data_IF_118333615990
#
_entry.id   IF_118333615990
#
_cell.length_a   1.000
_cell.length_b   1.000
_cell.length_c   1.000
_cell.angle_alpha   90.00
_cell.angle_beta   90.00
_cell.angle_gamma   90.00
#
_symmetry.space_group_name_H-M   'P 1'
#
loop_
_entity.id
_entity.type
_entity.pdbx_description
1 polymer ?
#
# COMPACT_ATOMS: atom_id res chain seq x y z
N UNK A 1 -8.26 3.76 16.37
CA UNK A 1 -7.31 4.25 16.76
C UNK A 1 -6.21 3.45 17.86
N UNK A 2 -7.08 3.78 18.95
CA UNK A 2 -6.10 2.90 20.07
C UNK A 2 -5.70 1.22 20.60
N UNK A 3 -6.39 0.55 19.46
CA UNK A 3 -6.31 -0.61 19.25
C UNK A 3 -5.28 -1.07 18.38
N UNK A 4 -5.21 -0.06 17.18
CA UNK A 4 -3.93 -0.35 16.02
C UNK A 4 -2.60 0.52 16.85
N UNK A 5 -2.51 1.18 17.65
CA UNK A 5 -1.13 2.09 18.58
C UNK A 5 -1.05 0.94 19.11
N UNK A 6 -1.55 0.13 20.09
CA UNK A 6 -1.02 -1.13 21.17
C UNK A 6 -0.32 -2.50 20.07
N UNK A 7 -1.24 -2.71 19.25
CA UNK A 7 -0.57 -3.86 18.21
C UNK A 7 0.26 -3.57 17.04
N UNK A 8 0.85 -2.58 16.90
CA UNK A 8 2.00 -1.90 15.95
C UNK A 8 3.15 -1.59 17.59
N UNK A 9 2.90 -1.73 18.52
CA UNK A 9 3.86 -1.51 19.56
C UNK A 9 4.45 -2.67 19.92
N UNK A 10 3.47 -3.81 19.72
CA UNK A 10 3.80 -5.47 19.92
C UNK A 10 4.68 -6.03 19.16
N UNK A 11 3.83 -5.46 17.83
CA UNK A 11 4.46 -6.19 16.73
C UNK A 11 6.09 -5.45 16.72
N UNK A 12 6.01 -4.15 16.95
CA UNK A 12 7.78 -3.66 16.99
C UNK A 12 8.56 -4.42 18.00
N UNK A 13 7.99 -4.16 19.05
CA UNK A 13 8.38 -5.24 19.81
C UNK A 13 8.97 -6.72 19.96
N UNK A 14 7.96 -7.47 19.41
CA UNK A 14 8.00 -8.79 19.38
C UNK A 14 8.53 -9.14 17.85
N UNK A 15 8.34 -8.30 16.98
CA UNK A 15 8.73 -9.09 15.79
C UNK A 15 10.21 -7.93 14.86
N UNK A 16 10.01 -6.61 15.41
CA UNK A 16 10.87 -5.86 14.82
C UNK A 16 12.54 -5.61 15.33
N UNK A 17 11.92 -5.31 16.73
CA UNK A 17 13.37 -5.01 18.04
C UNK A 17 14.40 -6.03 17.76
N UNK A 18 13.82 -7.18 18.29
CA UNK A 18 14.82 -8.37 18.23
C UNK A 18 15.29 -8.48 17.37
N UNK A 19 14.88 -7.97 15.95
CA UNK A 19 15.94 -8.16 14.78
C UNK A 19 16.48 -7.07 14.13
N UNK A 20 16.27 -5.76 14.82
CA UNK A 20 17.33 -4.93 14.41
C UNK A 20 18.62 -4.73 15.29
N UNK A 21 18.70 -5.27 16.25
CA UNK A 21 19.88 -5.50 17.41
C UNK A 21 20.72 -6.98 17.27
N UNK A 22 21.88 -6.14 17.21
CA UNK A 22 22.93 -7.81 17.08
C UNK A 22 23.88 -7.73 18.93
N UNK A 23 23.74 -8.08 19.49
CA UNK A 23 24.23 -7.83 20.88
C UNK A 23 24.43 -6.62 21.53
N UNK A 24 23.08 -5.85 21.17
CA UNK A 24 22.58 -4.83 21.56
C UNK A 24 23.52 -3.42 21.23
N UNK A 25 24.11 -3.67 20.12
CA UNK A 25 24.04 -2.68 19.25
C UNK A 25 23.36 -2.55 17.83
N UNK A 26 22.59 -1.15 17.70
CA UNK A 26 21.80 -0.82 16.38
C UNK A 26 22.46 -1.18 15.21
N UNK A 27 22.28 -1.87 14.11
CA UNK A 27 22.72 -2.04 13.07
C UNK A 27 22.60 -0.72 12.53
N UNK A 28 23.25 -0.17 11.84
CA UNK A 28 23.50 1.24 11.22
C UNK A 28 22.37 1.51 10.13
N UNK A 29 21.40 2.28 10.08
CA UNK A 29 20.10 2.10 9.09
C UNK A 29 20.70 3.56 8.33
N UNK A 30 20.96 3.83 7.45
CA UNK A 30 21.25 5.07 6.70
C UNK A 30 19.96 5.75 6.98
N UNK A 31 20.22 7.24 7.00
CA UNK A 31 19.02 7.77 7.47
C UNK A 31 18.10 8.05 6.02
N UNK A 32 16.74 8.79 6.00
CA UNK A 32 15.63 8.92 4.97
C UNK A 32 16.67 9.70 3.40
N UNK A 33 17.58 10.02 4.05
CA UNK A 33 18.39 10.70 2.26
C UNK A 33 18.46 10.20 1.16
N UNK A 34 17.28 8.79 1.30
CA UNK A 34 17.01 8.01 0.03
C UNK A 34 15.81 8.25 -0.76
N UNK A 35 15.09 9.51 -0.12
CA UNK A 35 13.80 9.72 -0.22
C UNK A 35 13.52 11.11 -0.52
N UNK A 36 13.06 11.97 -1.30
CA UNK A 36 12.71 13.34 -1.37
C UNK A 36 10.85 13.61 -1.24
N UNK A 37 10.88 14.00 -0.46
CA UNK A 37 9.35 14.60 0.11
C UNK A 37 8.63 15.11 -0.96
N UNK A 38 7.37 15.06 -1.59
CA UNK A 38 6.89 15.95 -2.60
C UNK A 38 5.51 16.25 -2.56
N UNK A 39 4.53 17.26 -3.01
CA UNK A 39 3.45 17.62 -3.06
C UNK A 39 2.48 17.81 -4.35
N UNK A 40 1.93 17.40 -4.11
CA UNK A 40 0.59 18.15 -5.44
C UNK A 40 -0.77 18.32 -4.89
N UNK A 41 -1.35 19.37 -5.86
CA UNK A 41 -2.49 19.75 -5.19
C UNK A 41 -3.39 18.45 -5.73
N UNK A 42 -4.72 18.24 -4.76
CA UNK A 42 -5.51 17.01 -5.10
C UNK A 42 -6.12 16.58 -6.69
N UNK A 43 -6.56 18.45 -7.09
CA UNK A 43 -7.26 18.49 -7.68
C UNK A 43 -6.08 17.28 -9.34
N UNK A 44 -4.51 17.60 -9.42
CA UNK A 44 -3.74 17.33 -10.12
C UNK A 44 -3.26 16.00 -10.48
N UNK A 45 -4.04 15.24 -9.52
CA UNK A 45 -3.67 13.82 -9.20
C UNK A 45 -3.87 12.61 -10.37
N UNK A 46 -4.32 13.00 -11.24
CA UNK A 46 -4.58 12.22 -12.47
C UNK A 46 -3.25 12.61 -13.52
N UNK A 47 -2.54 13.59 -13.00
CA UNK A 47 -1.21 14.30 -14.28
C UNK A 47 0.07 13.80 -13.41
N UNK A 48 0.21 13.60 -11.81
CA UNK A 48 0.90 12.93 -11.19
C UNK A 48 0.84 11.43 -11.22
N UNK A 49 0.25 10.76 -11.01
CA UNK A 49 0.31 9.00 -10.45
C UNK A 49 -0.84 8.84 -12.20
N UNK A 50 0.07 7.93 -12.65
CA UNK A 50 0.03 7.45 -14.12
C UNK A 50 0.04 6.31 -14.24
N UNK A 51 -1.08 6.13 -15.34
CA UNK A 51 -1.37 4.34 -15.80
C UNK A 51 -0.74 4.18 -17.06
N UNK A 52 0.63 3.82 -17.15
CA UNK A 52 1.31 3.07 -18.17
C UNK A 52 0.94 1.93 -19.43
N UNK A 53 0.68 1.15 -18.03
CA UNK A 53 0.57 -0.81 -18.48
C UNK A 53 -0.97 -0.37 -17.59
N UNK A 54 -2.19 -1.23 -18.62
CA UNK A 54 -3.06 -2.12 -18.12
C UNK A 54 -3.22 -2.87 -17.16
N UNK A 55 -3.46 -2.73 -16.06
CA UNK A 55 -3.82 -4.04 -14.96
C UNK A 55 -5.26 -4.63 -15.53
N UNK A 56 -5.39 -5.55 -14.60
CA UNK A 56 -7.29 -5.86 -14.82
C UNK A 56 -8.22 -4.89 -14.78
N UNK A 57 -9.39 -5.09 -15.12
CA UNK A 57 -10.15 -3.38 -15.32
C UNK A 57 -10.70 -3.24 -14.18
N UNK A 58 -10.89 -4.50 -13.33
CA UNK A 58 -11.24 -4.14 -11.68
C UNK A 58 -9.78 -3.68 -10.67
N UNK A 59 -8.49 -3.38 -11.77
CA UNK A 59 -7.41 -2.30 -10.51
C UNK A 59 -7.22 -1.06 -11.52
N UNK A 60 -7.53 -0.88 -12.85
CA UNK A 60 -7.32 0.07 -13.68
C UNK A 60 -7.76 1.65 -12.92
N UNK A 61 -6.93 2.30 -12.41
CA UNK A 61 -7.49 3.75 -12.28
C UNK A 61 -6.77 3.74 -11.24
N UNK A 62 -7.44 5.33 -10.25
CA UNK A 62 -6.76 5.62 -9.24
C UNK A 62 -8.46 5.35 -7.95
N UNK A 63 -7.24 4.60 -6.80
CA UNK A 63 -8.38 4.72 -5.70
C UNK A 63 -8.19 5.37 -4.80
N UNK A 64 -8.99 6.00 -4.25
CA UNK A 64 -9.27 6.63 -2.76
C UNK A 64 -9.59 5.56 -1.78
N UNK A 65 -8.86 5.62 -0.61
CA UNK A 65 -9.37 4.65 0.47
C UNK A 65 -10.42 5.79 1.42
N UNK A 66 -11.66 5.56 1.77
CA UNK A 66 -12.62 6.17 2.48
C UNK A 66 -12.25 5.68 3.91
N UNK A 67 -11.72 6.26 4.47
CA UNK A 67 -11.59 6.13 6.09
C UNK A 67 -12.26 6.82 6.78
N UNK A 68 -12.56 6.73 7.97
CA UNK A 68 -13.34 6.97 9.18
C UNK A 68 -12.22 7.93 9.97
N UNK A 69 -12.81 9.71 9.03
CA UNK A 69 -12.33 10.63 10.42
C UNK A 69 -10.48 11.20 10.35
N UNK A 70 -9.74 10.31 10.21
CA UNK A 70 -8.43 10.43 10.74
C UNK A 70 -7.43 10.36 9.21
N UNK A 71 -7.29 9.68 8.06
CA UNK A 71 -6.17 9.55 7.10
C UNK A 71 -7.04 9.54 5.85
N UNK A 72 -6.32 10.10 5.01
CA UNK A 72 -6.92 9.79 3.00
C UNK A 72 -5.60 9.40 2.68
N UNK A 73 -5.87 8.00 1.61
CA UNK A 73 -5.06 7.33 1.08
C UNK A 73 -5.41 7.67 -0.72
N UNK A 74 -4.51 7.75 -1.58
CA UNK A 74 -4.61 7.27 -2.68
C UNK A 74 -3.39 6.32 -3.07
N UNK A 75 -4.14 5.60 -3.80
CA UNK A 75 -3.14 4.40 -4.41
C UNK A 75 -3.27 4.16 -6.35
N UNK A 76 -2.39 3.94 -7.37
CA UNK A 76 -2.94 3.22 -8.32
C UNK A 76 -2.24 2.12 -8.88
N UNK A 77 -2.82 1.23 -9.20
CA UNK A 77 -1.95 0.28 -9.28
C UNK A 77 -1.81 -0.24 -10.68
N UNK A 78 -1.05 0.90 -11.27
CA UNK A 78 -0.27 1.20 -12.88
C UNK A 78 1.12 0.68 -12.77
N UNK A 79 1.56 1.08 -13.57
CA UNK A 79 3.27 0.91 -13.90
C UNK A 79 4.04 2.48 -13.83
N UNK A 80 4.63 2.94 -12.90
CA UNK A 80 5.21 3.97 -13.30
C UNK A 80 6.69 3.23 -14.30
N UNK A 81 6.69 4.20 -15.43
CA UNK A 81 8.27 3.53 -16.02
C UNK A 81 9.42 4.30 -15.29
N UNK A 82 9.22 5.59 -14.23
CA UNK A 82 10.10 6.03 -13.24
C UNK A 82 10.53 5.37 -12.44
N UNK A 83 12.01 5.29 -12.18
CA UNK A 83 12.78 4.06 -11.15
C UNK A 83 12.55 3.79 -10.01
N UNK A 84 12.85 2.54 -9.62
CA UNK A 84 12.06 1.87 -8.26
C UNK A 84 11.22 0.88 -8.68
N UNK A 85 10.67 0.96 -9.45
CA UNK A 85 9.18 0.02 -9.73
C UNK A 85 8.61 -1.24 -9.28
N UNK A 86 8.31 -1.43 -8.06
CA UNK A 86 7.66 -2.88 -7.21
C UNK A 86 6.05 -2.92 -8.37
N UNK A 87 5.63 -2.22 -8.64
CA UNK A 87 4.39 -2.72 -9.11
C UNK A 87 4.31 -2.62 -10.99
N UNK A 88 4.15 -4.41 -11.00
CA UNK A 88 4.44 -4.60 -12.04
C UNK A 88 3.61 -3.86 -13.66
N UNK A 89 2.38 -3.48 -13.46
CA UNK A 89 1.03 -2.51 -13.97
C UNK A 89 0.62 -3.67 -14.71
N UNK A 90 0.91 -4.93 -14.81
CA UNK A 90 0.17 -6.16 -15.06
C UNK A 90 0.49 -7.38 -14.00
N UNK A 91 -0.45 -8.27 -13.65
CA UNK A 91 -0.89 -9.33 -12.94
C UNK A 91 0.32 -10.22 -13.24
N UNK A 92 1.39 -10.68 -12.40
CA UNK A 92 1.61 -11.91 -12.94
C UNK A 92 1.60 -13.39 -12.04
N UNK A 93 2.01 -14.31 -12.72
CA UNK A 93 1.82 -15.21 -12.26
C UNK A 93 3.18 -15.50 -11.23
N UNK A 94 3.31 -15.87 -9.83
CA UNK A 94 4.27 -15.29 -8.85
C UNK A 94 3.57 -15.66 -7.54
N UNK A 95 3.95 -15.96 -6.73
CA UNK A 95 3.70 -15.66 -5.08
C UNK A 95 2.86 -14.37 -4.77
N UNK A 96 3.25 -13.38 -5.28
CA UNK A 96 2.62 -12.14 -4.76
C UNK A 96 2.53 -11.53 -6.48
N UNK A 97 1.41 -11.57 -7.13
CA UNK A 97 0.63 -11.26 -8.59
C UNK A 97 1.06 -9.32 -8.64
N UNK A 98 1.03 -8.87 -7.33
CA UNK A 98 1.18 -7.28 -7.23
C UNK A 98 1.71 -6.99 -5.98
N UNK A 99 2.81 -6.02 -6.42
CA UNK A 99 3.69 -5.50 -5.00
C UNK A 99 3.92 -3.93 -5.44
N UNK A 100 3.51 -3.32 -3.89
CA UNK A 100 3.36 -1.74 -4.30
C UNK A 100 4.37 -1.14 -2.94
N UNK A 101 4.90 -0.40 -3.60
CA UNK A 101 5.78 0.48 -2.18
C UNK A 101 5.04 1.68 -1.79
N UNK A 102 5.32 1.47 -0.94
CA UNK A 102 4.35 3.09 0.17
C UNK A 102 5.08 4.50 -0.14
N UNK A 103 6.77 4.33 -0.03
CA UNK A 103 7.43 5.37 0.07
C UNK A 103 8.24 5.23 -1.59
N UNK A 104 8.92 5.67 -2.24
CA UNK A 104 9.62 5.88 -2.87
C UNK A 104 8.78 6.08 -4.63
N UNK A 105 7.65 5.14 -4.98
CA UNK A 105 6.95 4.95 -6.36
C UNK A 105 5.52 6.24 -6.29
N UNK A 106 5.79 6.79 -7.38
CA UNK A 106 4.45 7.95 -7.80
C UNK A 106 3.24 7.14 -8.12
N UNK A 107 2.97 6.25 -7.23
CA UNK A 107 1.39 5.40 -6.87
C UNK A 107 1.06 5.32 -5.89
N UNK A 108 1.33 5.57 -4.73
CA UNK A 108 0.88 5.79 -3.47
C UNK A 108 0.99 7.19 -3.20
N UNK A 109 -0.26 8.16 -2.78
CA UNK A 109 0.02 9.17 -1.89
C UNK A 109 -1.13 8.97 -0.36
N UNK A 110 -0.72 10.42 0.10
CA UNK A 110 -1.69 10.48 1.43
C UNK A 110 -1.47 11.63 1.88
N UNK A 111 -2.57 11.94 2.63
CA UNK A 111 -2.97 12.89 3.91
C UNK A 111 -2.86 12.50 5.04
N UNK A 112 -1.29 13.11 5.61
CA UNK A 112 -0.81 12.42 6.66
C UNK A 112 -0.33 10.86 6.94
N UNK A 113 0.63 10.30 7.59
CA UNK A 113 0.60 9.27 8.06
C UNK A 113 0.36 8.65 9.90
N UNK A 114 -0.91 8.21 10.05
CA UNK A 114 -0.67 7.76 11.47
C UNK A 114 0.31 7.76 12.54
N UNK A 115 0.82 8.04 13.38
CA UNK A 115 1.90 7.56 14.05
C UNK A 115 2.63 6.87 14.25
N UNK A 116 2.04 5.37 14.10
CA UNK A 116 2.21 4.05 13.51
C UNK A 116 2.72 4.46 12.61
N UNK A 117 2.06 4.25 11.39
CA UNK A 117 2.22 3.93 10.27
C UNK A 117 3.55 4.92 9.75
N UNK A 118 3.57 6.44 10.07
CA UNK A 118 4.99 7.00 10.26
C UNK A 118 6.25 6.46 10.81
N UNK A 119 5.81 5.77 11.84
CA UNK A 119 7.48 5.11 12.28
C UNK A 119 8.07 4.10 11.16
N UNK A 120 6.94 3.26 10.96
CA UNK A 120 7.18 2.33 9.92
C UNK A 120 8.13 2.62 8.87
N UNK A 121 7.06 3.43 8.20
CA UNK A 121 7.99 4.19 6.72
C UNK A 121 9.13 5.33 6.76
N UNK A 122 9.32 5.66 8.47
CA UNK A 122 10.68 6.19 8.90
C UNK A 122 12.08 5.30 8.67
N UNK A 123 11.49 4.03 9.26
CA UNK A 123 12.53 3.40 9.75
C UNK A 123 12.70 2.60 8.00
N UNK A 124 11.79 2.02 7.92
CA UNK A 124 11.99 0.65 6.69
C UNK A 124 11.18 1.10 5.39
N UNK A 125 11.43 0.58 4.05
CA UNK A 125 11.65 0.63 3.03
C UNK A 125 10.14 -0.42 2.94
N UNK A 126 8.42 0.22 3.05
CA UNK A 126 7.28 -0.69 3.49
C UNK A 126 6.45 -1.03 2.02
N UNK A 127 6.75 -2.23 1.93
CA UNK A 127 6.03 -3.17 0.88
C UNK A 127 4.64 -3.66 0.75
N UNK A 128 3.67 -3.89 0.51
CA UNK A 128 2.63 -4.28 0.21
C UNK A 128 2.69 -5.53 -1.03
N UNK A 129 2.98 -6.45 -0.46
CA UNK A 129 2.51 -7.48 -1.36
C UNK A 129 0.95 -8.54 -1.56
N UNK A 130 0.94 -8.06 -2.38
CA UNK A 130 -0.65 -8.86 -2.84
C UNK A 130 -1.01 -10.03 -3.28
N UNK A 131 -1.27 -11.01 -2.34
CA UNK A 131 -1.72 -12.56 -2.50
C UNK A 131 -2.72 -13.04 -2.80
N UNK A 132 -2.74 -13.37 -4.32
CA UNK A 132 -4.77 -13.64 -4.55
C UNK A 132 -5.13 -14.95 -4.28
N UNK A 133 -5.85 -14.58 -3.06
CA UNK A 133 -7.08 -15.49 -2.43
C UNK A 133 -8.15 -16.03 -3.21
N UNK A 134 -8.32 -15.43 -4.47
CA UNK A 134 -9.68 -15.85 -4.70
C UNK A 134 -9.82 -14.81 -6.19
N UNK A 135 -10.48 -15.69 -7.23
CA UNK A 135 -10.49 -15.33 -9.06
C UNK A 135 -9.57 -16.01 -9.42
N UNK A 136 -9.03 -15.16 -10.69
CA UNK A 136 -7.48 -15.02 -11.69
C UNK A 136 -6.84 -13.73 -11.80
N UNK A 137 -5.84 -14.06 -12.43
CA UNK A 137 -5.11 -13.05 -12.74
C UNK A 137 -5.58 -11.88 -13.74
N UNK A 138 -6.82 -12.40 -14.42
CA UNK A 138 -7.22 -11.98 -15.14
C UNK A 138 -9.03 -11.28 -14.90
N UNK A 139 -9.42 -11.73 -13.62
CA UNK A 139 -10.58 -11.20 -12.51
C UNK A 139 -10.27 -11.54 -11.45
N UNK A 140 -9.36 -10.43 -10.64
CA UNK A 140 -8.98 -10.93 -9.07
C UNK A 140 -10.55 -10.34 -8.51
N UNK A 141 -10.58 -11.23 -7.46
CA UNK A 141 -11.95 -11.05 -6.47
C UNK A 141 -11.30 -10.51 -5.09
N UNK A 142 -10.03 -10.95 -4.43
CA UNK A 142 -9.88 -11.05 -3.21
C UNK A 142 -8.23 -10.99 -3.46
N UNK A 143 -7.43 -10.16 -2.45
CA UNK A 143 -6.33 -9.99 -2.20
C UNK A 143 -6.29 -10.34 -0.65
N UNK A 144 -4.95 -11.09 -0.41
CA UNK A 144 -4.17 -10.74 1.46
C UNK A 144 -3.00 -9.75 0.92
N UNK A 145 -2.77 -8.77 1.47
CA UNK A 145 -2.26 -7.88 2.22
C UNK A 145 -0.76 -8.19 3.28
N UNK A 146 0.17 -8.30 2.84
CA UNK A 146 1.27 -8.66 3.20
C UNK A 146 2.47 -7.86 2.98
N UNK A 147 2.60 -7.31 4.80
CA UNK A 147 4.07 -6.10 4.49
C UNK A 147 5.29 -7.01 4.53
N UNK A 148 6.04 -6.65 3.60
CA UNK A 148 7.44 -6.58 3.33
C UNK A 148 8.02 -5.23 3.59
N UNK A 149 9.04 -5.54 5.14
CA UNK A 149 9.66 -4.48 5.42
C UNK A 149 11.07 -4.30 5.05
N UNK A 150 11.95 -3.52 4.27
CA UNK A 150 13.34 -3.96 4.11
C UNK A 150 14.18 -2.32 4.85
N UNK A 151 15.26 -2.67 5.75
CA UNK A 151 15.74 -1.29 6.34
C UNK A 151 16.86 -1.65 4.87
N UNK A 152 16.63 0.31 4.73
CA UNK A 152 16.76 1.26 3.36
C UNK A 152 19.21 0.92 3.35
N UNK A 153 19.05 0.99 2.62
CA UNK A 153 20.76 0.22 2.23
C UNK A 153 20.97 -0.72 2.61
N UNK A 154 20.52 -1.80 2.65
CA UNK A 154 20.51 -3.20 3.47
C UNK A 154 19.76 -4.25 2.49
N UNK A 155 20.59 -5.11 2.74
CA UNK A 155 19.92 -6.86 2.36
C UNK A 155 18.85 -7.20 3.30
N UNK A 156 18.97 -6.96 4.28
CA UNK A 156 17.68 -7.33 5.11
C UNK A 156 16.40 -6.97 5.24
N UNK A 157 15.12 -7.84 5.23
CA UNK A 157 14.05 -7.90 4.68
C UNK A 157 13.72 -8.77 5.79
N UNK A 158 12.01 -8.09 6.58
CA UNK A 158 11.66 -8.88 7.30
C UNK A 158 9.61 -8.76 6.44
N UNK A 159 9.89 -10.39 6.11
CA UNK A 159 8.64 -10.54 5.97
C UNK A 159 7.83 -11.07 6.99
N UNK A 160 6.96 -10.57 7.42
CA UNK A 160 5.81 -10.46 8.46
C UNK A 160 5.21 -11.23 8.61
N UNK A 161 5.12 -12.06 7.45
CA UNK A 161 4.30 -13.41 7.38
C UNK A 161 3.52 -14.16 8.59
N UNK A 162 4.50 -14.37 9.54
CA UNK A 162 4.36 -15.54 10.40
C UNK A 162 3.60 -14.63 11.39
N UNK A 163 4.35 -13.54 11.66
CA UNK A 163 4.02 -12.26 12.89
C UNK A 163 2.55 -11.53 13.04
N UNK A 164 2.78 -11.49 11.63
CA UNK A 164 1.21 -10.35 11.56
C UNK A 164 -0.12 -11.33 11.40
N UNK A 165 0.25 -12.62 10.92
CA UNK A 165 -0.87 -13.76 10.07
C UNK A 165 -1.81 -13.98 11.33
N UNK A 166 -1.32 -14.07 12.17
CA UNK A 166 -1.75 -14.25 14.12
C UNK A 166 -1.96 -13.04 14.28
N UNK A 167 -1.75 -11.59 14.10
CA UNK A 167 -1.91 -10.38 14.57
C UNK A 167 -2.99 -9.94 14.02
N UNK A 168 -2.77 -9.29 12.80
CA UNK A 168 -2.91 -8.71 12.06
C UNK A 168 -3.25 -9.15 10.77
N UNK A 169 -4.34 -9.52 10.38
CA UNK A 169 -5.02 -10.11 8.47
C UNK A 169 -5.38 -8.71 7.88
N UNK A 170 -4.65 -8.37 6.89
CA UNK A 170 -5.28 -7.41 5.91
C UNK A 170 -5.89 -8.12 4.54
N UNK A 171 -7.08 -8.23 4.83
CA UNK A 171 -7.71 -8.45 2.93
C UNK A 171 -8.53 -7.64 2.51
N UNK A 172 -8.59 -7.74 0.91
CA UNK A 172 -9.52 -6.88 0.37
C UNK A 172 -10.01 -7.27 -0.81
N UNK A 173 -11.55 -7.11 -0.70
CA UNK A 173 -12.43 -8.12 -1.49
C UNK A 173 -13.09 -6.94 -2.48
N UNK A 174 -13.12 -7.57 -3.85
CA UNK A 174 -14.13 -6.27 -4.79
C UNK A 174 -15.46 -6.90 -3.94
N UNK A 175 -16.14 -6.24 -4.04
CA UNK A 175 -17.43 -6.01 -3.81
C UNK A 175 -18.40 -5.70 -5.12
N UNK A 176 -17.96 -4.99 -6.40
CA UNK A 176 -18.66 -5.34 -7.25
C UNK A 176 -18.23 -6.19 -8.07
N UNK A 177 -18.43 -7.56 -8.11
CA UNK A 177 -17.94 -8.63 -8.81
C UNK A 177 -18.73 -8.54 -10.07
N UNK A 178 -17.47 -8.44 -11.12
CA UNK A 178 -18.33 -8.74 -12.76
C UNK A 178 -18.84 -10.07 -12.84
N UNK A 179 -20.36 -9.85 -12.88
CA UNK A 179 -20.68 -11.80 -14.09
C UNK A 179 -19.76 -11.49 -15.23
N UNK A 180 -19.38 -12.38 -16.15
CA UNK A 180 -18.60 -12.64 -17.42
C UNK A 180 -19.91 -12.25 -18.15
N UNK A 181 -19.81 -11.24 -18.73
CA UNK A 181 -20.73 -10.92 -19.74
C UNK A 181 -22.23 -9.42 -19.35
N UNK A 182 -21.97 -9.19 -18.20
CA UNK A 182 -22.95 -8.01 -17.91
C UNK A 182 -22.24 -6.97 -16.43
N UNK A 183 -23.06 -6.02 -16.54
CA UNK A 183 -22.60 -5.08 -15.81
C UNK A 183 -22.31 -4.78 -14.63
N UNK A 184 -21.11 -4.00 -14.09
CA UNK A 184 -20.73 -4.41 -12.50
C UNK A 184 -21.93 -3.93 -11.39
N UNK A 185 -22.23 -4.78 -10.39
CA UNK A 185 -23.39 -4.51 -9.65
C UNK A 185 -22.79 -3.14 -9.24
N UNK A 186 -23.61 -2.21 -9.23
CA UNK A 186 -23.90 -1.00 -9.05
C UNK A 186 -23.59 -0.87 -7.34
N UNK A 187 -22.33 -0.16 -6.93
CA UNK A 187 -22.37 0.44 -5.71
C UNK A 187 -23.83 1.33 -5.47
N UNK A 188 -24.27 1.04 -4.49
CA UNK A 188 -25.42 2.34 -4.14
C UNK A 188 -25.06 4.04 -4.37
N UNK A 189 -24.24 4.38 -3.96
CA UNK A 189 -23.63 5.83 -3.83
C UNK A 189 -22.35 5.39 -5.19
N UNK A 190 -21.78 4.89 -5.80
CA UNK A 190 -20.64 4.86 -6.77
C UNK A 190 -21.23 3.76 -7.88
N UNK A 191 -22.12 3.90 -8.98
CA UNK A 191 -22.55 2.91 -9.74
C UNK A 191 -21.24 2.70 -10.61
N UNK A 192 -20.61 3.77 -11.17
CA UNK A 192 -19.59 3.86 -12.01
C UNK A 192 -18.51 3.53 -11.69
N UNK A 193 -18.08 3.21 -10.28
CA UNK A 193 -16.76 2.57 -9.77
C UNK A 193 -16.35 1.52 -9.52
N UNK A 194 -15.30 1.43 -9.38
CA UNK A 194 -14.45 0.09 -8.69
C UNK A 194 -14.48 0.22 -7.58
N UNK A 195 -14.70 -0.58 -6.83
CA UNK A 195 -14.86 -0.42 -4.75
C UNK A 195 -14.37 -1.89 -4.43
N UNK A 196 -13.35 -1.91 -3.83
CA UNK A 196 -12.72 -2.81 -3.21
C UNK A 196 -13.07 -2.73 -1.37
N UNK A 197 -13.66 -3.78 -0.80
CA UNK A 197 -13.38 -3.76 0.54
C UNK A 197 -12.21 -4.16 1.28
N UNK A 198 -11.46 -3.23 1.84
CA UNK A 198 -10.64 -3.76 2.65
C UNK A 198 -11.26 -4.05 4.22
N UNK A 199 -10.92 -5.46 4.72
CA UNK A 199 -11.41 -6.09 5.96
C UNK A 199 -9.91 -5.75 6.56
N UNK A 200 -9.73 -5.42 7.92
CA UNK A 200 -8.95 -5.62 9.19
C UNK A 200 -9.17 -6.21 9.91
N UNK A 201 -8.31 -7.28 10.40
CA UNK A 201 -8.94 -8.53 11.34
C UNK A 201 -7.53 -7.89 12.32
N UNK A 202 -7.65 -8.07 13.89
CA UNK A 202 -6.75 -7.90 14.73
C UNK A 202 -6.87 -9.19 15.77
N UNK A 203 -5.63 -9.41 16.23
CA UNK A 203 -6.04 -10.64 17.21
C UNK A 203 -7.31 -11.30 16.82
N UNK A 204 -7.73 -11.86 16.05
CA UNK A 204 -9.20 -12.58 15.52
C UNK A 204 -10.03 -11.52 15.50
N UNK A 205 -10.21 -10.50 16.26
CA UNK A 205 -11.62 -9.75 16.05
C UNK A 205 -11.42 -8.68 14.79
N UNK A 206 -12.29 -9.18 13.78
CA UNK A 206 -12.83 -8.36 12.66
C UNK A 206 -13.06 -6.79 12.87
N UNK A 207 -12.10 -5.21 12.26
CA UNK A 207 -12.92 -4.51 12.72
C UNK A 207 -13.65 -3.84 11.64
N UNK A 208 -14.51 -2.52 11.60
CA UNK A 208 -15.13 -2.17 10.56
C UNK A 208 -14.32 -2.43 9.00
N UNK A 209 -15.00 -2.42 8.09
CA UNK A 209 -14.03 -2.41 6.37
C UNK A 209 -13.94 -1.32 5.97
N UNK A 210 -13.40 -0.76 5.27
CA UNK A 210 -13.02 0.52 4.52
C UNK A 210 -13.47 0.17 2.91
N UNK A 211 -13.80 1.17 2.39
CA UNK A 211 -13.81 1.16 1.10
C UNK A 211 -12.65 1.95 0.37
N UNK A 212 -12.01 1.29 -0.59
CA UNK A 212 -11.26 1.47 -1.65
C UNK A 212 -11.85 2.06 -3.15
N UNK A 213 -12.31 3.41 -3.24
CA UNK A 213 -13.39 3.41 -4.55
C UNK A 213 -12.40 4.29 -5.12
N UNK A 214 -12.78 3.45 -6.84
CA UNK A 214 -12.26 4.04 -7.66
C UNK A 214 -12.77 5.37 -7.85
N UNK A 215 -11.75 6.35 -8.29
CA UNK A 215 -12.26 8.08 -8.22
C UNK A 215 -11.68 8.50 -10.14
N UNK A 216 -10.48 7.73 -10.62
CA UNK A 216 -10.36 8.06 -11.76
C UNK A 216 -10.13 6.93 -12.70
N UNK A 217 -10.19 6.62 -13.52
CA UNK A 217 -10.66 5.17 -14.71
C UNK A 217 -9.09 5.28 -15.06
N UNK A 218 -8.58 3.87 -15.71
CA UNK A 218 -7.68 2.91 -16.66
C UNK A 218 -7.60 4.23 -17.96
N UNK A 219 -8.73 5.08 -18.32
CA UNK A 219 -8.39 5.95 -19.30
C UNK A 219 -8.33 7.76 -18.70
N UNK A 220 -8.07 7.69 -17.61
CA UNK A 220 -7.38 9.06 -17.10
C UNK A 220 -8.86 9.93 -16.95
N UNK A 221 -10.21 9.01 -16.74
CA UNK A 221 -11.29 9.73 -16.58
C UNK A 221 -12.20 9.94 -15.21
N UNK A 222 -12.13 10.83 -14.46
CA UNK A 222 -12.65 11.01 -13.48
C UNK A 222 -14.14 10.38 -13.12
N UNK A 223 -14.49 9.47 -12.44
CA UNK A 223 -15.91 8.46 -12.42
C UNK A 223 -16.51 9.63 -10.84
N UNK A 224 -18.19 10.14 -11.41
CA UNK A 224 -18.77 10.76 -10.90
C UNK A 224 -20.11 9.81 -9.91
N UNK A 225 -20.29 9.60 -9.09
CA UNK A 225 -20.30 11.12 -7.97
C UNK A 225 -18.82 10.71 -6.91
N UNK A 226 -18.02 9.90 -7.06
CA UNK A 226 -16.98 9.32 -6.35
C UNK A 226 -15.81 10.08 -6.43
N UNK A 227 -15.61 10.86 -7.24
CA UNK A 227 -14.61 12.07 -7.64
C UNK A 227 -15.06 13.34 -6.94
N UNK A 228 -16.58 13.67 -6.80
CA UNK A 228 -16.41 14.83 -6.37
C UNK A 228 -16.64 14.79 -5.17
N UNK A 229 -16.93 13.70 -4.83
CA UNK A 229 -17.19 13.43 -2.74
C UNK A 229 -15.81 13.54 -2.51
N UNK A 230 -14.44 12.63 -3.31
CA UNK A 230 -13.28 12.92 -2.95
C UNK A 230 -12.90 14.32 -2.94
N UNK A 231 -13.31 15.18 -3.90
CA UNK A 231 -12.32 16.84 -3.75
C UNK A 231 -13.10 17.22 -2.62
N UNK A 232 -14.62 16.53 -2.10
CA UNK A 232 -15.15 17.56 -1.14
C UNK A 232 -14.58 17.10 0.30
N UNK A 233 -13.96 15.88 0.16
CA UNK A 233 -13.77 15.10 1.29
C UNK A 233 -12.29 15.92 1.35
N UNK A 234 -11.68 16.17 0.31
CA UNK A 234 -10.30 16.53 0.40
C UNK A 234 -10.16 18.09 0.63
N UNK A 235 -11.23 18.79 0.36
CA UNK A 235 -10.93 20.22 0.52
C UNK A 235 -12.06 21.03 1.54
N UNK A 236 -13.46 20.37 2.47
CA UNK A 236 -13.91 20.84 2.98
C UNK A 236 -14.02 20.12 4.41
N UNK A 237 -13.66 18.93 4.22
CA UNK A 237 -13.56 17.76 6.12
C UNK A 237 -13.01 18.55 7.22
N UNK A 238 -13.31 18.19 8.27
CA UNK A 238 -12.85 18.66 9.26
C UNK A 238 -11.34 18.78 9.43
N UNK A 239 -10.55 17.76 8.50
CA UNK A 239 -9.26 17.89 8.56
C UNK A 239 -9.05 17.79 6.84
N UNK A 240 -9.61 18.68 5.85
CA UNK A 240 -9.36 19.38 4.93
C UNK A 240 -7.59 19.63 4.70
N UNK A 241 -6.68 18.94 3.89
CA UNK A 241 -4.80 18.43 4.21
C UNK A 241 -5.27 19.96 4.03
N UNK A 242 -3.95 19.96 4.86
CA UNK A 242 -2.70 21.45 5.10
C UNK A 242 -2.79 22.34 4.20
N UNK A 243 -3.82 22.21 2.90
CA UNK A 243 -4.16 23.06 1.64
C UNK A 243 -4.52 22.65 0.69
N UNK A 244 -5.38 21.58 0.96
CA UNK A 244 -5.47 20.93 -0.82
C UNK A 244 -4.44 19.83 -1.23
N UNK A 245 -3.61 19.35 -0.52
CA UNK A 245 -2.26 19.19 -0.82
C UNK A 245 -2.09 17.54 -0.71
N UNK A 246 -1.70 16.62 -1.46
CA UNK A 246 -1.34 15.18 -0.86
C UNK A 246 0.24 15.21 -0.65
N UNK A 247 0.46 14.54 -0.01
CA UNK A 247 1.88 14.09 -0.40
C UNK A 247 2.11 12.63 -0.50
N UNK A 248 3.43 12.90 -0.96
CA UNK A 248 4.39 11.09 -1.81
C UNK A 248 6.20 11.56 -1.44
N UNK A 249 6.65 10.26 -1.48
CA UNK A 249 8.23 9.63 -1.18
C UNK A 249 8.45 9.57 -2.55
N UNK A 250 9.22 10.40 -3.48
CA UNK A 250 9.95 9.93 -4.71
C UNK A 250 11.79 9.27 -3.95
N UNK A 251 12.03 8.38 -4.56
CA UNK A 251 13.16 7.86 -4.67
C UNK A 251 14.28 8.55 -5.31
N UNK A 252 15.15 9.05 -4.88
CA UNK A 252 16.29 10.07 -5.17
C UNK A 252 17.50 9.25 -6.35
N UNK A 253 17.74 8.13 -5.33
CA UNK A 253 18.44 7.26 -6.49
C UNK A 253 18.03 6.07 -6.06
N UNK A 254 17.99 4.92 -7.49
CA UNK A 254 17.37 3.52 -7.44
C UNK A 254 18.69 2.96 -8.13
N UNK A 255 19.94 3.27 -7.78
CA UNK A 255 20.73 2.22 -7.61
C UNK A 255 21.18 2.17 -5.80
N UNK A 256 20.75 2.97 -4.92
CA UNK A 256 20.29 2.78 -3.64
C UNK A 256 19.45 1.52 -2.80
N UNK A 257 18.81 1.15 -4.19
CA UNK A 257 17.55 -0.40 -4.32
C UNK A 257 19.27 -1.25 -4.14
N UNK A 258 19.28 -1.55 -2.83
CA UNK A 258 20.40 -2.70 -2.71
C UNK A 258 20.59 -4.07 -3.61
N UNK A 259 21.94 -3.66 -4.26
CA UNK A 259 22.46 -4.56 -5.20
C UNK A 259 23.22 -5.91 -4.11
N UNK A 260 22.26 -6.87 -3.90
CA UNK A 260 22.85 -7.70 -3.11
C UNK A 260 23.77 -8.72 -4.00
N UNK A 261 24.75 -9.05 -4.12
CA UNK A 261 25.69 -9.61 -4.68
C UNK A 261 25.80 -11.09 -3.92
N UNK A 262 24.66 -11.62 -4.05
CA UNK A 262 24.72 -13.38 -3.40
C UNK A 262 23.18 -13.58 -3.08
N UNK A 263 22.72 -14.88 -3.07
CA UNK A 263 21.54 -15.28 -3.48
C UNK A 263 20.52 -15.07 -1.79
N UNK A 264 19.48 -14.89 -1.50
CA UNK A 264 18.98 -14.41 -0.49
C UNK A 264 18.82 -15.84 0.52
N UNK A 265 19.83 -14.86 2.01
CA UNK A 265 19.71 -15.82 2.65
C UNK A 265 17.86 -15.78 3.66
N UNK A 266 17.26 -16.88 3.60
CA UNK A 266 16.40 -16.99 4.27
C UNK A 266 16.89 -16.78 6.21
N UNK A 267 16.22 -16.36 6.89
CA UNK A 267 17.00 -16.68 8.36
C UNK A 267 16.99 -18.03 8.89
N UNK A 268 16.19 -19.26 7.78
CA UNK A 268 16.43 -20.17 8.36
C UNK A 268 17.83 -21.06 8.03
N UNK A 269 18.44 -20.59 6.61
CA UNK A 269 20.06 -20.32 6.59
C UNK A 269 21.27 -19.82 7.00
N UNK A 270 20.91 -19.06 7.91
CA UNK A 270 21.53 -17.89 9.19
C UNK A 270 22.29 -19.38 9.49
N UNK A 271 23.44 -19.89 10.25
CA UNK A 271 24.09 -20.81 10.33
C UNK A 271 24.14 -20.78 12.62
N UNK A 272 23.06 -20.02 13.08
CA UNK A 272 22.94 -19.98 14.08
C UNK A 272 21.92 -21.05 14.93
N UNK A 273 21.56 -22.05 14.78
CA UNK A 273 21.23 -22.95 15.73
C UNK A 273 20.73 -22.02 17.54
N UNK A 274 19.40 -21.75 17.51
CA UNK A 274 19.11 -21.22 18.68
C UNK A 274 19.38 -23.18 19.87
#
# INVERSE_FOLDING_TARGET
>A
PLLFGGVVVDIIEQCILPNLYIDGRPRNAQPRSAYEEKTFDVEDIKDVIRFDKKPPKTMEGIFWLNYDEFFAEVTSFAFTPERGGLNPGRLKNRPYPLRQRVLGDRQWAQIGFGPEIQFLVDLFDVKFNYELLEGTLKFPIKFRIIFDLAIPGTCFRFQLKDCFEELLNLEITLQNTPREGDQWPDHPDYPDSVVWLRTTTTLGNTGPGYEAIQIVNGMGMELQPAYDDFITAMTTGARAPLNGEFVYNELTDPLAECVCPGKFQTFDELPFGI
#
